data_IF_347717460905
#
_entry.id   IF_347717460905
#
_cell.length_a   1.000
_cell.length_b   1.000
_cell.length_c   1.000
_cell.angle_alpha   90.00
_cell.angle_beta   90.00
_cell.angle_gamma   90.00
#
_symmetry.space_group_name_H-M   'P 1'
#
loop_
_entity.id
_entity.type
_entity.pdbx_description
1 polymer ?
#
# COMPACT_ATOMS: atom_id res chain seq x y z
N UNK A 1 -12.78 -13.20 9.24
CA UNK A 1 -11.76 -13.12 9.94
C UNK A 1 -11.00 -11.78 9.39
N UNK A 2 -10.51 -10.88 10.48
CA UNK A 2 -9.56 -9.59 10.50
C UNK A 2 -8.25 -10.25 10.96
N UNK A 3 -7.56 -10.32 9.22
CA UNK A 3 -5.85 -10.64 9.68
C UNK A 3 -5.61 -9.31 10.06
N UNK A 4 -5.13 -8.68 11.30
CA UNK A 4 -4.26 -7.63 11.48
C UNK A 4 -2.83 -8.33 11.70
N UNK A 5 -2.31 -8.09 10.13
CA UNK A 5 -0.81 -8.00 10.06
C UNK A 5 0.00 -7.29 10.22
N UNK A 6 1.16 -7.68 11.05
CA UNK A 6 2.74 -7.13 11.54
C UNK A 6 3.31 -6.20 10.37
N UNK A 7 2.53 -6.35 9.21
CA UNK A 7 3.44 -6.30 8.10
C UNK A 7 3.72 -4.76 8.27
N UNK A 8 2.75 -3.99 7.93
CA UNK A 8 2.34 -2.67 8.07
C UNK A 8 3.57 -2.10 9.12
N UNK A 9 3.44 -2.09 10.33
CA UNK A 9 4.27 -1.63 11.37
C UNK A 9 5.53 -1.76 11.43
N UNK A 10 5.85 -3.44 10.65
CA UNK A 10 7.15 -4.20 10.21
C UNK A 10 7.75 -3.29 9.23
N UNK A 11 6.94 -3.03 8.28
CA UNK A 11 7.72 -1.91 6.94
C UNK A 11 7.81 -0.52 7.17
N UNK A 12 7.32 0.06 8.03
CA UNK A 12 7.32 1.64 8.76
C UNK A 12 8.81 1.17 9.85
N UNK A 13 9.37 0.24 10.40
CA UNK A 13 10.44 0.77 11.02
C UNK A 13 11.74 0.10 9.69
N UNK A 14 11.37 -0.23 8.85
CA UNK A 14 12.29 -1.16 8.04
C UNK A 14 12.33 0.48 6.95
N UNK A 15 11.22 0.96 6.17
CA UNK A 15 11.28 2.18 5.43
C UNK A 15 10.25 3.04 6.08
N UNK A 16 10.82 4.19 7.14
CA UNK A 16 9.82 4.59 7.48
C UNK A 16 9.11 5.85 6.62
N UNK A 17 7.94 6.72 6.99
CA UNK A 17 7.16 7.42 6.11
C UNK A 17 7.97 8.50 6.00
N UNK A 18 8.83 9.07 6.42
CA UNK A 18 9.67 9.94 6.41
C UNK A 18 10.74 9.97 4.83
N UNK A 19 11.50 8.57 5.24
CA UNK A 19 12.60 8.01 4.13
C UNK A 19 11.24 8.12 2.62
N UNK A 20 10.49 7.44 2.68
CA UNK A 20 9.64 7.15 1.71
C UNK A 20 9.07 9.34 1.03
N UNK A 21 9.14 9.70 1.95
CA UNK A 21 8.87 10.99 1.64
C UNK A 21 10.10 11.37 0.55
N UNK A 22 11.35 11.46 1.18
CA UNK A 22 12.36 12.03 0.58
C UNK A 22 12.32 11.23 -0.54
N UNK A 23 12.43 10.09 -0.81
CA UNK A 23 12.39 9.02 -1.97
C UNK A 23 11.35 9.91 -3.08
N UNK A 24 10.13 10.19 -2.34
CA UNK A 24 8.65 10.97 -3.77
C UNK A 24 9.48 12.12 -3.87
N UNK A 25 10.28 13.11 -3.20
CA UNK A 25 10.74 14.24 -3.53
C UNK A 25 11.94 14.22 -4.34
N UNK A 26 12.70 13.34 -4.21
CA UNK A 26 13.95 12.69 -5.36
C UNK A 26 13.82 12.62 -6.71
N UNK A 27 12.25 11.71 -7.03
CA UNK A 27 11.53 11.09 -7.81
C UNK A 27 10.54 12.59 -8.69
N UNK A 28 10.95 13.51 -7.85
CA UNK A 28 9.57 14.84 -8.64
C UNK A 28 8.16 14.62 -8.30
N UNK A 29 7.61 13.18 -7.59
CA UNK A 29 6.20 12.86 -7.41
C UNK A 29 5.64 13.37 -6.43
N UNK A 30 4.42 14.03 -6.53
CA UNK A 30 3.39 14.40 -5.90
C UNK A 30 2.45 13.44 -5.00
N UNK A 31 2.29 13.10 -4.45
CA UNK A 31 1.39 12.52 -3.66
C UNK A 31 0.23 13.25 -3.47
N UNK A 32 -0.85 13.22 -3.85
CA UNK A 32 -2.03 13.98 -3.58
C UNK A 32 -3.03 13.19 -3.16
N UNK A 33 -3.25 12.16 -2.58
CA UNK A 33 -3.66 10.86 -2.11
C UNK A 33 -4.29 11.48 -0.62
N UNK A 34 -5.70 10.96 -0.01
CA UNK A 34 -5.85 11.15 1.70
C UNK A 34 -5.59 10.12 2.01
N UNK A 35 -6.13 9.20 1.13
CA UNK A 35 -6.56 7.73 1.89
C UNK A 35 -5.59 7.04 1.43
N UNK A 36 -5.16 6.45 0.10
CA UNK A 36 -4.59 5.28 -0.54
C UNK A 36 -3.22 6.12 -0.89
N UNK A 37 -2.36 6.42 -0.27
CA UNK A 37 -1.15 7.26 -0.49
C UNK A 37 -0.04 6.63 -0.95
N UNK A 38 1.27 6.60 -1.20
CA UNK A 38 1.89 5.73 -1.52
C UNK A 38 2.27 5.17 -0.74
N UNK A 39 2.34 5.18 0.36
CA UNK A 39 2.82 4.16 1.75
C UNK A 39 2.22 3.09 1.69
N UNK A 40 0.45 3.26 1.62
CA UNK A 40 -0.38 2.50 1.54
C UNK A 40 -0.46 1.30 0.16
N UNK A 41 0.12 2.24 -0.79
CA UNK A 41 0.38 1.10 -2.33
C UNK A 41 1.47 0.24 -1.42
N UNK A 42 2.64 0.83 -1.03
CA UNK A 42 3.71 0.04 -0.71
C UNK A 42 3.67 -1.34 0.05
N UNK A 43 2.05 -1.14 1.03
CA UNK A 43 2.03 -1.97 1.92
C UNK A 43 1.11 -2.25 1.29
N UNK A 44 0.50 -2.20 0.36
CA UNK A 44 -0.38 -3.12 -0.32
C UNK A 44 0.51 -4.07 -1.12
N UNK A 45 1.44 -3.85 -2.04
CA UNK A 45 1.96 -4.17 -2.46
C UNK A 45 2.94 -5.44 -1.77
N UNK A 46 3.02 -5.19 -0.36
CA UNK A 46 3.91 -6.26 0.32
C UNK A 46 3.13 -7.12 0.78
N UNK A 47 2.24 -6.59 1.10
CA UNK A 47 0.66 -7.88 1.12
C UNK A 47 0.35 -8.75 -0.13
N UNK A 48 0.48 -8.32 -1.48
CA UNK A 48 -0.19 -8.92 -2.01
C UNK A 48 1.14 -10.02 -2.47
N UNK A 49 2.34 -9.49 -2.49
CA UNK A 49 3.58 -10.27 -2.75
C UNK A 49 3.40 -11.18 -1.75
N UNK A 50 3.51 -11.32 -0.44
CA UNK A 50 3.32 -12.15 0.72
C UNK A 50 1.96 -13.02 0.77
N UNK A 51 1.01 -12.79 0.68
CA UNK A 51 -0.26 -13.42 0.30
C UNK A 51 -0.14 -13.88 -1.46
N UNK A 52 0.49 -13.66 -2.58
CA UNK A 52 0.42 -14.27 -3.58
C UNK A 52 -0.77 -13.77 -4.20
N UNK A 53 -1.50 -12.16 -4.15
CA UNK A 53 -2.44 -11.70 -5.04
C UNK A 53 -2.32 -11.85 -6.11
N UNK A 54 -3.37 -12.15 -7.31
CA UNK A 54 -3.84 -13.28 -8.65
C UNK A 54 -3.53 -11.58 -8.89
N UNK A 55 -3.66 -10.43 -8.99
CA UNK A 55 -3.53 -8.91 -9.45
C UNK A 55 -4.93 -8.03 -8.12
N UNK A 56 -4.37 -7.06 -8.63
CA UNK A 56 -5.14 -6.00 -8.17
C UNK A 56 -6.88 -5.90 -8.23
N UNK A 57 -7.42 -6.49 -8.68
CA UNK A 57 -8.74 -6.98 -8.88
C UNK A 57 -8.97 -7.87 -7.03
N UNK A 58 -8.11 -8.71 -7.96
CA UNK A 58 -8.34 -9.72 -6.35
C UNK A 58 -7.47 -8.98 -5.21
N UNK A 59 -6.84 -7.76 -5.39
CA UNK A 59 -6.40 -6.92 -4.07
C UNK A 59 -7.54 -6.54 -3.39
N UNK A 60 -8.04 -5.56 -4.24
CA UNK A 60 -8.95 -4.84 -3.85
C UNK A 60 -10.17 -5.12 -3.22
N UNK A 61 -10.25 -7.08 -3.39
CA UNK A 61 -11.38 -7.66 -2.09
C UNK A 61 -10.54 -8.27 -1.17
N UNK A 62 -9.57 -8.11 -0.78
CA UNK A 62 -8.65 -8.46 -0.08
C UNK A 62 -8.11 -7.60 1.34
N UNK A 63 -7.92 -6.17 0.77
CA UNK A 63 -7.05 -5.57 1.25
C UNK A 63 -7.71 -4.64 2.56
N UNK A 64 -9.19 -4.79 2.70
CA UNK A 64 -10.09 -4.38 3.56
C UNK A 64 -9.65 -5.78 5.08
N UNK A 65 -9.41 -6.66 4.60
CA UNK A 65 -9.06 -7.53 5.55
C UNK A 65 -7.64 -7.80 6.07
N UNK A 66 -6.86 -7.11 5.96
CA UNK A 66 -5.46 -7.15 6.00
C UNK A 66 -5.39 -5.27 6.59
N UNK A 67 -6.74 -4.61 7.13
CA UNK A 67 -6.17 -3.18 7.37
C UNK A 67 -6.10 -1.85 6.53
N UNK A 68 -5.85 -2.24 5.60
CA UNK A 68 -5.38 -1.22 4.26
C UNK A 68 -6.54 -0.73 4.13
N UNK A 69 -7.02 0.63 3.63
CA UNK A 69 -8.05 1.52 3.30
C UNK A 69 -8.64 1.03 1.69
N UNK A 70 -9.86 0.81 1.94
CA UNK A 70 -10.53 0.59 0.96
C UNK A 70 -10.18 1.34 -0.58
N UNK A 71 -9.48 0.91 -1.80
CA UNK A 71 -9.12 1.14 -2.96
C UNK A 71 -9.84 0.55 -4.41
N UNK A 72 -10.26 0.91 -5.18
CA UNK A 72 -10.86 0.31 -6.16
C UNK A 72 -9.17 -0.11 -7.15
N UNK A 73 -9.38 -1.40 -7.85
CA UNK A 73 -8.14 -1.86 -8.75
C UNK A 73 -7.84 -0.40 -9.39
N UNK A 74 -9.18 0.27 -10.07
CA UNK A 74 -8.57 1.54 -11.18
C UNK A 74 -7.64 2.25 -10.08
N UNK A 75 -8.03 2.86 -9.25
CA UNK A 75 -7.00 3.63 -8.52
C UNK A 75 -5.76 2.90 -7.97
N UNK A 76 -5.67 1.87 -7.96
CA UNK A 76 -4.35 0.81 -7.31
C UNK A 76 -3.89 1.20 -8.73
N UNK A 77 -4.20 0.63 -9.55
CA UNK A 77 -3.62 0.94 -11.18
C UNK A 77 -3.16 1.95 -11.47
N UNK A 78 -3.65 2.80 -11.07
CA UNK A 78 -3.10 4.51 -11.68
C UNK A 78 -2.27 5.17 -10.70
N UNK A 79 -2.03 4.55 -9.04
CA UNK A 79 -0.80 4.72 -8.52
C UNK A 79 0.20 4.11 -8.44
N UNK A 80 0.12 2.97 -9.01
CA UNK A 80 1.51 1.99 -9.55
C UNK A 80 2.10 2.73 -10.78
#
# INVERSE_FOLDING_TARGET
MKHRTMLAPILQSIIPKEELQLLLHQANYVDTARKFTVYELFVFLAEAALQQWDGYRDGEKRMAACGLPKADHSTISKKA
#
